data_IF_969135042184
#
_entry.id   IF_969135042184
#
_cell.length_a   1.000
_cell.length_b   1.000
_cell.length_c   1.000
_cell.angle_alpha   90.00
_cell.angle_beta   90.00
_cell.angle_gamma   90.00
#
_symmetry.space_group_name_H-M   'P 1'
#
loop_
_entity.id
_entity.type
_entity.pdbx_description
1 polymer ?
#
# COMPACT_ATOMS: atom_id res chain seq x y z
N UNK A 1 -12.45 -19.25 13.09
CA UNK A 1 -11.77 -18.04 12.00
C UNK A 1 -10.19 -18.01 12.47
N UNK A 2 -9.48 -18.80 11.61
CA UNK A 2 -8.00 -18.80 11.68
C UNK A 2 -7.53 -17.06 11.47
N UNK A 3 -7.97 -15.85 11.07
CA UNK A 3 -7.74 -14.66 11.11
C UNK A 3 -8.61 -13.98 12.23
N UNK A 4 -8.77 -14.15 13.13
CA UNK A 4 -9.51 -13.17 13.83
C UNK A 4 -9.00 -11.96 14.46
N UNK A 5 -7.42 -12.16 14.41
CA UNK A 5 -6.43 -10.98 14.84
C UNK A 5 -6.06 -10.05 13.84
N UNK A 6 -6.17 -10.11 12.84
CA UNK A 6 -5.32 -10.00 11.49
C UNK A 6 -5.49 -8.28 12.13
N UNK A 7 -6.99 -7.59 12.33
CA UNK A 7 -6.70 -6.13 12.32
C UNK A 7 -5.67 -5.50 13.35
N UNK A 8 -5.46 -6.49 14.63
CA UNK A 8 -4.21 -5.95 15.38
C UNK A 8 -3.08 -5.85 14.72
N UNK A 9 -2.51 -6.66 13.83
CA UNK A 9 -1.25 -6.71 12.45
C UNK A 9 -1.08 -5.78 12.21
N UNK A 10 -2.59 -5.23 11.55
CA UNK A 10 -2.46 -4.32 10.15
C UNK A 10 -2.26 -2.60 11.18
N UNK A 11 -3.14 -2.64 12.44
CA UNK A 11 -2.61 -1.76 13.36
C UNK A 11 -1.17 -1.57 13.48
N UNK A 12 -0.01 -3.04 13.76
CA UNK A 12 0.90 -2.73 13.87
C UNK A 12 1.27 -1.98 12.65
N UNK A 13 1.29 -2.53 11.90
CA UNK A 13 1.70 -1.88 10.15
C UNK A 13 1.40 -0.71 9.71
N UNK A 14 0.40 -0.12 10.15
CA UNK A 14 0.06 0.98 10.22
C UNK A 14 1.29 1.74 10.96
N UNK A 15 1.44 1.39 11.93
CA UNK A 15 2.97 2.28 13.11
C UNK A 15 3.78 2.17 12.42
N UNK A 16 3.94 1.05 12.24
CA UNK A 16 5.71 0.74 11.29
C UNK A 16 5.46 1.92 10.21
N UNK A 17 4.82 2.15 9.50
CA UNK A 17 5.06 2.69 8.40
C UNK A 17 5.09 4.38 8.50
N UNK A 18 3.87 4.34 9.60
CA UNK A 18 4.38 6.00 10.07
C UNK A 18 5.53 6.19 10.45
N UNK A 19 6.03 5.46 11.47
CA UNK A 19 7.27 5.50 12.09
C UNK A 19 8.66 5.57 10.96
N UNK A 20 8.77 4.61 9.83
CA UNK A 20 9.13 4.55 9.15
C UNK A 20 9.69 5.44 7.78
N UNK A 21 8.34 5.84 7.67
CA UNK A 21 8.57 7.17 6.69
C UNK A 21 8.45 8.37 7.40
N UNK A 22 8.78 8.85 8.76
CA UNK A 22 8.58 9.78 8.84
C UNK A 22 9.52 10.63 8.58
N UNK A 23 10.80 10.55 8.89
CA UNK A 23 11.96 11.07 8.29
C UNK A 23 11.82 11.76 6.76
N UNK A 24 11.34 11.13 6.41
CA UNK A 24 11.18 11.00 4.78
C UNK A 24 9.85 11.76 3.86
N UNK A 25 8.96 11.94 4.73
CA UNK A 25 7.73 12.31 4.20
C UNK A 25 6.87 12.81 5.60
N UNK A 26 6.87 12.64 6.66
CA UNK A 26 5.94 13.38 7.58
C UNK A 26 6.59 14.11 8.46
N UNK A 27 7.81 14.04 8.58
CA UNK A 27 8.53 15.61 9.04
C UNK A 27 8.22 16.68 7.93
N UNK A 28 8.34 16.46 6.66
CA UNK A 28 8.59 17.18 5.62
C UNK A 28 7.39 18.21 5.21
N UNK A 29 5.97 17.51 5.88
CA UNK A 29 4.81 17.65 4.98
C UNK A 29 4.36 19.37 4.89
N UNK A 30 4.71 20.46 5.78
CA UNK A 30 5.13 21.77 5.54
C UNK A 30 5.83 21.86 4.36
N UNK A 31 7.19 21.70 4.10
CA UNK A 31 7.95 22.07 3.07
C UNK A 31 7.08 21.36 1.47
N UNK A 32 6.51 20.01 1.73
CA UNK A 32 6.37 19.05 0.42
C UNK A 32 5.32 19.91 -0.30
N UNK A 33 4.55 20.80 0.41
CA UNK A 33 3.78 21.53 -0.28
C UNK A 33 3.85 22.19 -1.85
N UNK A 34 5.10 22.56 -1.95
CA UNK A 34 5.70 23.07 -3.17
C UNK A 34 6.27 22.98 -4.01
N UNK A 35 6.61 21.47 -4.15
CA UNK A 35 6.77 21.31 -5.35
C UNK A 35 6.35 20.02 -6.03
N UNK A 36 6.28 19.89 -7.99
CA UNK A 36 5.15 19.45 -8.23
C UNK A 36 5.46 17.52 -8.15
N UNK A 37 6.71 17.45 -7.51
CA UNK A 37 7.21 16.21 -7.21
C UNK A 37 6.85 15.21 -6.30
N UNK A 38 6.40 16.69 -5.60
CA UNK A 38 5.33 16.21 -4.07
C UNK A 38 3.87 15.71 -4.22
N UNK A 39 3.73 16.33 -5.39
CA UNK A 39 1.83 15.61 -5.50
C UNK A 39 1.74 14.22 -5.77
N UNK A 40 2.86 13.98 -6.68
CA UNK A 40 2.89 12.59 -6.70
C UNK A 40 3.03 11.73 -5.29
N UNK A 41 3.81 12.10 -4.54
CA UNK A 41 4.55 11.25 -3.40
C UNK A 41 3.37 11.32 -2.53
N UNK A 42 2.39 12.89 -2.18
CA UNK A 42 0.93 12.62 -1.71
C UNK A 42 0.17 11.86 -1.93
N UNK A 43 -0.12 12.05 -3.47
CA UNK A 43 -0.91 11.04 -4.07
C UNK A 43 -0.86 9.50 -3.52
N UNK A 44 0.44 8.99 -3.53
CA UNK A 44 0.76 7.43 -3.40
C UNK A 44 0.78 7.28 -1.91
N UNK A 45 1.52 8.10 -0.78
CA UNK A 45 0.78 8.12 0.15
C UNK A 45 -0.44 8.46 0.90
N UNK A 46 -1.36 8.94 0.09
CA UNK A 46 -2.72 9.17 0.63
C UNK A 46 -3.48 7.52 0.42
N UNK A 47 -2.89 7.24 -1.37
CA UNK A 47 -3.90 5.85 -1.46
C UNK A 47 -3.30 4.64 -0.56
N UNK A 48 -2.17 4.88 -0.45
CA UNK A 48 -1.45 3.82 0.63
C UNK A 48 -2.09 3.64 2.31
N UNK A 49 -2.26 4.26 2.42
CA UNK A 49 -2.68 4.90 3.80
C UNK A 49 -4.31 4.66 3.86
N UNK A 50 -4.93 5.12 2.81
CA UNK A 50 -6.19 4.52 2.32
C UNK A 50 -6.52 2.98 2.40
N UNK A 51 -5.27 2.04 1.44
CA UNK A 51 -5.19 0.96 1.77
C UNK A 51 -5.42 0.20 3.22
N UNK A 52 -4.43 0.66 3.93
CA UNK A 52 -3.75 0.03 5.23
C UNK A 52 -4.97 0.29 6.14
N UNK A 53 -5.74 1.57 5.96
CA UNK A 53 -6.91 1.90 7.14
C UNK A 53 -8.03 0.61 6.49
N UNK A 54 -8.17 0.81 4.93
CA UNK A 54 -9.45 -0.40 4.88
C UNK A 54 -8.83 -1.84 5.00
N UNK A 55 -7.55 -2.23 4.83
CA UNK A 55 -7.06 -3.46 5.25
C UNK A 55 -7.78 -3.62 6.90
N UNK A 56 -7.47 -2.77 7.51
CA UNK A 56 -7.62 -2.71 9.15
C UNK A 56 -9.24 -2.52 9.30
N UNK A 57 -9.47 -2.10 8.79
CA UNK A 57 -11.52 -2.07 8.75
C UNK A 57 -12.14 -3.18 8.30
N UNK A 58 -11.66 -3.78 7.18
CA UNK A 58 -11.79 -5.06 6.90
C UNK A 58 -11.48 -6.23 7.75
N UNK A 59 -10.49 -6.18 8.68
CA UNK A 59 -10.15 -7.28 9.73
C UNK A 59 -11.33 -7.57 11.07
N UNK A 60 -11.87 -6.17 11.28
CA UNK A 60 -12.65 -5.90 12.18
C UNK A 60 -13.83 -6.03 11.51
N UNK A 61 -14.52 -5.53 10.60
CA UNK A 61 -15.60 -5.82 10.53
C UNK A 61 -15.94 -7.44 10.26
N UNK A 62 -14.67 -8.28 9.84
CA UNK A 62 -15.10 -10.01 9.78
C UNK A 62 -15.10 -9.93 11.43
N UNK A 63 -14.43 -9.98 12.16
CA UNK A 63 -14.04 -9.64 13.87
C UNK A 63 -15.75 -9.82 14.53
N UNK A 64 -16.53 -8.19 13.77
CA UNK A 64 -17.33 -8.38 14.41
C UNK A 64 -19.11 -8.41 13.35
N UNK A 65 -19.17 -10.13 12.93
CA UNK A 65 -19.56 -10.45 12.26
C UNK A 65 -20.31 -9.80 10.92
N UNK A 66 -19.89 -7.93 10.33
CA UNK A 66 -20.42 -7.14 10.04
C UNK A 66 -20.41 -7.81 8.49
N UNK A 67 -20.59 -8.85 7.90
CA UNK A 67 -20.13 -9.40 6.76
C UNK A 67 -20.71 -8.36 5.31
N UNK A 68 -22.32 -8.03 5.60
CA UNK A 68 -22.69 -7.07 4.81
C UNK A 68 -21.60 -5.37 4.27
N UNK A 69 -21.19 -5.33 5.53
CA UNK A 69 -20.53 -4.01 5.56
C UNK A 69 -18.71 -4.30 4.99
N UNK A 70 -18.49 -5.32 5.30
CA UNK A 70 -17.16 -6.31 4.94
C UNK A 70 -17.17 -6.23 2.89
N UNK A 71 -18.32 -6.65 2.57
CA UNK A 71 -18.74 -7.13 1.48
C UNK A 71 -18.90 -5.71 0.65
N UNK A 72 -19.98 -4.68 1.31
CA UNK A 72 -19.64 -3.31 0.26
C UNK A 72 -18.67 -2.45 0.15
N UNK A 73 -18.21 -2.23 1.65
CA UNK A 73 -16.38 -1.63 1.37
C UNK A 73 -15.57 -2.17 0.52
N UNK A 74 -15.69 -3.58 0.77
CA UNK A 74 -14.70 -4.10 -0.37
C UNK A 74 -15.09 -4.14 -1.61
N UNK A 75 -16.04 -3.48 -2.34
CA UNK A 75 -15.76 -2.96 -3.72
C UNK A 75 -15.19 -1.96 -3.94
N UNK A 76 -15.21 -1.13 -2.94
CA UNK A 76 -13.96 0.01 -3.18
C UNK A 76 -12.27 -0.40 -3.44
N UNK A 77 -11.95 -1.79 -3.30
CA UNK A 77 -10.92 -1.87 -3.63
C UNK A 77 -10.67 -1.75 -5.01
N UNK A 78 -11.38 -1.94 -5.67
CA UNK A 78 -11.58 -2.06 -7.15
C UNK A 78 -11.27 -1.01 -7.91
N UNK A 79 -11.39 0.30 -7.38
CA UNK A 79 -11.10 1.83 -7.63
C UNK A 79 -9.68 2.20 -6.64
N UNK A 80 -9.62 1.76 -5.72
CA UNK A 80 -8.48 1.97 -5.14
C UNK A 80 -6.76 1.13 -5.39
N UNK A 81 -7.21 0.13 -5.64
CA UNK A 81 -5.83 -0.82 -6.36
C UNK A 81 -5.44 -0.17 -7.82
N UNK A 82 -5.99 0.26 -8.46
CA UNK A 82 -5.60 0.63 -9.84
C UNK A 82 -5.24 1.77 -9.48
N UNK A 83 -5.93 2.89 -9.16
CA UNK A 83 -5.33 4.15 -8.25
C UNK A 83 -4.32 4.10 -7.54
N UNK A 84 -3.89 3.27 -6.80
CA UNK A 84 -2.44 3.43 -5.91
C UNK A 84 -1.68 2.70 -6.97
N UNK A 85 -1.54 1.90 -7.88
CA UNK A 85 -1.00 1.38 -8.72
C UNK A 85 -0.53 2.32 -9.70
N UNK A 86 -1.37 3.09 -10.46
CA UNK A 86 -0.82 3.98 -11.24
C UNK A 86 -0.41 5.07 -10.38
N UNK A 87 -0.87 5.65 -9.16
CA UNK A 87 0.15 6.74 -8.42
C UNK A 87 1.68 6.06 -8.11
N UNK A 88 1.76 4.62 -7.99
CA UNK A 88 3.05 4.72 -7.92
C UNK A 88 4.14 4.73 -9.35
N UNK A 89 3.45 4.30 -10.59
CA UNK A 89 4.09 4.74 -11.32
C UNK A 89 3.94 6.01 -11.97
N UNK A 90 3.27 6.74 -11.60
CA UNK A 90 3.66 8.31 -11.74
C UNK A 90 4.61 8.76 -10.33
N UNK A 91 4.93 8.35 -9.22
CA UNK A 91 5.45 8.89 -8.29
C UNK A 91 7.21 8.38 -8.93
N UNK A 92 7.17 6.73 -9.64
CA UNK A 92 8.38 6.12 -9.43
C UNK A 92 9.08 6.65 -11.68
N UNK A 93 7.67 7.51 -12.43
CA UNK A 93 8.17 8.26 -13.35
C UNK A 93 8.76 9.45 -13.26
N UNK A 94 7.93 10.29 -12.21
CA UNK A 94 8.82 11.50 -11.32
C UNK A 94 10.03 11.67 -10.81
N UNK A 95 10.41 10.06 -10.28
CA UNK A 95 11.58 10.37 -9.91
C UNK A 95 13.00 10.28 -10.95
N UNK A 96 12.60 9.55 -12.33
CA UNK A 96 13.30 9.45 -12.69
C UNK A 96 13.37 11.17 -13.89
N UNK A 97 12.47 11.55 -14.35
CA UNK A 97 12.39 13.05 -15.54
C UNK A 97 13.02 13.80 -14.83
N UNK A 98 12.65 14.09 -13.28
CA UNK A 98 13.61 15.38 -12.57
C UNK A 98 15.06 15.12 -12.48
N UNK A 99 15.61 14.51 -13.04
CA UNK A 99 17.49 14.60 -12.90
C UNK A 99 17.62 14.46 -14.40
N UNK A 100 18.64 15.09 -14.83
CA UNK A 100 18.65 15.85 -15.77
C UNK A 100 19.57 15.12 -16.54
N UNK A 101 21.01 14.29 -15.77
CA UNK A 101 21.72 12.70 -16.34
C UNK A 101 21.79 11.91 -15.13
N UNK A 102 21.45 11.12 -16.36
CA UNK A 102 21.76 9.52 -15.24
C UNK A 102 20.75 8.99 -14.48
N UNK A 103 20.54 7.76 -14.41
CA UNK A 103 20.01 7.14 -13.46
C UNK A 103 20.94 6.10 -12.38
N UNK A 104 21.59 6.57 -11.16
CA UNK A 104 22.20 6.00 -10.31
C UNK A 104 21.92 4.41 -9.86
N UNK A 105 23.11 3.68 -9.56
CA UNK A 105 22.60 2.49 -9.54
C UNK A 105 21.53 2.38 -8.35
N UNK A 106 21.59 3.03 -7.15
CA UNK A 106 20.43 3.12 -6.09
C UNK A 106 19.37 3.74 -6.87
N UNK A 107 19.15 4.80 -7.36
CA UNK A 107 17.95 4.98 -8.18
C UNK A 107 17.47 3.53 -9.29
N UNK A 108 17.93 3.12 -9.74
CA UNK A 108 17.89 1.66 -10.19
C UNK A 108 17.19 0.92 -9.30
N UNK A 109 18.19 0.33 -8.33
CA UNK A 109 17.38 -0.43 -6.77
C UNK A 109 16.32 0.01 -6.51
N UNK A 110 15.96 1.62 -6.36
CA UNK A 110 14.89 1.70 -5.67
C UNK A 110 13.50 1.53 -6.60
N UNK A 111 13.59 1.64 -7.85
CA UNK A 111 12.87 1.40 -9.23
C UNK A 111 12.85 0.23 -9.19
N UNK A 112 13.34 -1.03 -9.26
CA UNK A 112 13.17 -2.37 -9.18
C UNK A 112 12.59 -2.56 -7.68
N UNK A 113 12.81 -2.15 -6.92
CA UNK A 113 12.40 -2.82 -5.62
C UNK A 113 10.53 -2.36 -5.43
N UNK A 114 10.33 -0.93 -6.25
CA UNK A 114 8.84 -0.48 -6.72
C UNK A 114 8.49 -1.24 -7.39
N UNK A 115 8.68 -1.93 -8.47
CA UNK A 115 7.98 -2.01 -9.44
C UNK A 115 7.88 -3.78 -9.44
N UNK A 116 8.89 -4.21 -8.80
CA UNK A 116 8.83 -5.46 -7.96
C UNK A 116 7.97 -6.03 -6.82
N UNK A 117 7.81 -4.81 -6.10
CA UNK A 117 6.91 -4.81 -4.62
C UNK A 117 5.04 -4.36 -5.30
N UNK A 118 5.59 -3.61 -6.11
CA UNK A 118 3.91 -3.50 -6.67
C UNK A 118 3.87 -4.69 -7.68
N UNK A 119 3.74 -5.65 -8.45
CA UNK A 119 4.07 -6.68 -8.99
C UNK A 119 3.40 -8.01 -8.00
N UNK A 120 4.02 -8.07 -7.13
CA UNK A 120 3.87 -8.68 -5.88
C UNK A 120 2.36 -8.96 -5.39
N UNK A 121 2.05 -7.18 -5.20
CA UNK A 121 0.89 -6.65 -4.89
C UNK A 121 -0.23 -7.14 -5.64
N UNK A 122 -0.07 -6.77 -6.57
CA UNK A 122 -0.78 -6.76 -7.65
C UNK A 122 -1.08 -8.32 -8.17
N UNK A 123 -0.42 -9.04 -8.09
CA UNK A 123 -0.38 -10.18 -7.99
C UNK A 123 -1.41 -11.30 -6.82
N UNK A 124 -1.20 -10.99 -5.96
CA UNK A 124 -1.79 -10.76 -4.05
C UNK A 124 -2.98 -10.88 -4.16
N UNK A 125 -2.92 -9.23 -4.57
CA UNK A 125 -4.94 -9.06 -5.00
C UNK A 125 -5.69 -9.50 -5.76
N UNK A 126 -5.09 -9.98 -6.79
CA UNK A 126 -5.76 -10.18 -7.98
C UNK A 126 -6.17 -11.97 -7.50
N UNK A 127 -5.18 -12.76 -7.25
CA UNK A 127 -5.53 -13.92 -6.42
C UNK A 127 -6.66 -13.56 -4.90
N UNK A 128 -6.27 -12.69 -4.32
CA UNK A 128 -7.46 -12.06 -3.48
C UNK A 128 -9.05 -12.45 -3.69
N UNK A 129 -8.71 -11.87 -5.17
CA UNK A 129 -10.31 -11.69 -5.35
C UNK A 129 -10.72 -12.60 -6.46
N UNK A 130 -9.97 -13.49 -7.04
CA UNK A 130 -10.34 -14.84 -7.50
C UNK A 130 -11.00 -16.04 -6.71
N UNK A 131 -9.69 -16.35 -5.71
CA UNK A 131 -10.09 -16.90 -4.73
C UNK A 131 -11.71 -16.27 -3.36
N UNK A 132 -11.97 -15.03 -3.12
CA UNK A 132 -12.84 -14.83 -2.59
C UNK A 132 -14.01 -15.37 -2.14
N UNK A 133 -14.14 -16.75 -2.86
CA UNK A 133 -15.44 -17.87 -2.15
C UNK A 133 -14.93 -18.95 -1.41
N UNK A 134 -13.63 -18.80 -1.13
CA UNK A 134 -12.26 -19.96 -0.16
C UNK A 134 -12.03 -18.50 1.08
N UNK A 135 -12.75 -18.30 1.84
CA UNK A 135 -12.15 -17.56 3.01
C UNK A 135 -10.70 -17.09 3.78
N UNK A 136 -10.32 -18.59 3.55
CA UNK A 136 -9.15 -18.66 3.84
C UNK A 136 -7.83 -18.36 2.91
N UNK A 137 -8.27 -18.54 1.62
CA UNK A 137 -7.29 -18.31 0.75
C UNK A 137 -7.38 -16.50 0.56
N UNK A 138 -8.46 -15.93 0.24
CA UNK A 138 -9.25 -15.03 0.25
C UNK A 138 -8.09 -14.01 1.33
N UNK A 139 -8.05 -14.53 2.47
CA UNK A 139 -7.31 -13.83 3.55
C UNK A 139 -6.21 -13.58 3.75
N UNK A 140 -5.09 -15.32 3.18
CA UNK A 140 -3.86 -14.93 2.90
C UNK A 140 -2.86 -14.02 2.10
N UNK A 141 -4.33 -13.79 0.80
CA UNK A 141 -3.58 -13.48 -0.44
C UNK A 141 -3.45 -11.73 0.14
N UNK A 142 -4.90 -11.51 0.60
CA UNK A 142 -4.70 -10.28 1.64
C UNK A 142 -3.72 -9.37 2.14
N UNK A 143 -3.39 -10.44 3.44
CA UNK A 143 -1.91 -10.47 4.30
C UNK A 143 -1.24 -9.96 3.31
N UNK A 144 -0.86 -10.93 2.21
CA UNK A 144 0.66 -10.91 1.04
C UNK A 144 0.54 -8.89 0.32
N UNK A 145 -0.66 -8.71 0.35
CA UNK A 145 -0.88 -6.78 -0.14
C UNK A 145 -0.05 -6.22 0.94
N UNK A 146 -0.16 -6.54 2.10
CA UNK A 146 0.09 -5.87 3.67
C UNK A 146 1.68 -5.51 3.48
N UNK A 147 2.24 -7.57 2.94
CA UNK A 147 3.69 -7.39 3.34
C UNK A 147 4.21 -6.64 2.37
N UNK A 148 4.25 -6.60 1.43
CA UNK A 148 4.74 -5.61 0.50
C UNK A 148 5.31 -4.14 0.91
N UNK A 149 4.21 -3.74 2.39
CA UNK A 149 4.43 -2.21 3.03
C UNK A 149 5.99 -2.23 4.15
N UNK A 150 6.05 -3.85 4.38
CA UNK A 150 7.26 -3.83 5.04
C UNK A 150 8.48 -3.25 4.84
N UNK A 151 9.24 -3.64 3.38
CA UNK A 151 10.21 -3.78 2.94
C UNK A 151 10.69 -2.05 3.17
N UNK A 152 9.80 -1.19 2.21
CA UNK A 152 9.88 0.24 1.87
C UNK A 152 9.75 1.42 3.34
N UNK A 153 8.87 0.07 4.45
CA UNK A 153 8.86 0.73 5.75
C UNK A 153 9.85 1.18 6.55
N UNK A 154 10.41 -0.22 6.29
CA UNK A 154 12.14 -0.60 7.40
C UNK A 154 13.10 -0.40 6.62
N UNK A 155 13.23 -0.42 5.45
CA UNK A 155 14.61 0.39 4.38
C UNK A 155 14.74 1.75 4.39
N UNK A 156 13.99 2.67 5.14
CA UNK A 156 14.05 4.06 5.17
C UNK A 156 15.15 4.47 6.12
#
# INVERSE_FOLDING_TARGET
>A
MTFKNSGFYFVALLFLAIAGFWPSYFSKLGDSLSAPASNYTHLHAITMILWVAMLMSQAFLIRYKKYALHKTIGKFSYILVPVLAISLVLLAHSQITLHEYGVSYSRMYILFLQFSLLAIFIISYVLAIIYKKSPAHHARFMICTSLTLIDPAVAR
#
